data_IF_353558273966
#
_entry.id   IF_353558273966
#
_cell.length_a   1.000
_cell.length_b   1.000
_cell.length_c   1.000
_cell.angle_alpha   90.00
_cell.angle_beta   90.00
_cell.angle_gamma   90.00
#
_symmetry.space_group_name_H-M   'P 1'
#
loop_
_entity.id
_entity.type
_entity.pdbx_description
1 polymer ?
#
# COMPACT_ATOMS: atom_id res chain seq x y z
N UNK A 1 14.26 80.69 14.33
CA UNK A 1 12.84 80.87 13.94
C UNK A 1 12.46 79.43 14.97
N UNK A 2 11.31 79.33 15.65
CA UNK A 2 10.67 78.35 16.77
C UNK A 2 9.43 78.09 15.75
N UNK A 3 8.78 77.17 16.11
CA UNK A 3 8.63 76.11 16.66
C UNK A 3 7.90 74.80 16.23
N UNK A 4 7.65 73.16 16.38
CA UNK A 4 6.64 72.65 17.08
C UNK A 4 6.55 71.32 16.43
N UNK A 5 5.84 70.20 16.79
CA UNK A 5 5.53 69.94 17.84
C UNK A 5 5.38 68.45 18.20
N UNK A 6 4.83 68.06 19.18
CA UNK A 6 4.25 66.86 20.27
C UNK A 6 4.46 64.90 19.50
N UNK A 7 4.03 64.32 19.96
CA UNK A 7 3.40 63.86 21.02
C UNK A 7 3.77 61.92 21.42
N UNK A 8 4.67 61.95 22.87
CA UNK A 8 4.04 61.12 23.41
C UNK A 8 3.24 60.38 23.88
N UNK A 9 2.85 59.23 24.26
CA UNK A 9 3.48 59.05 26.09
C UNK A 9 3.19 57.73 26.42
N UNK A 10 4.38 57.25 27.18
CA UNK A 10 4.25 55.96 28.23
C UNK A 10 4.42 55.95 29.84
N UNK A 11 3.32 55.00 30.28
CA UNK A 11 3.28 54.63 31.69
C UNK A 11 3.08 55.62 32.97
N UNK A 12 2.66 54.57 33.87
CA UNK A 12 2.48 54.96 35.29
C UNK A 12 1.53 55.03 35.59
N UNK A 13 0.92 54.28 36.93
CA UNK A 13 0.29 55.21 37.86
C UNK A 13 -0.78 54.51 38.65
N UNK A 14 -0.91 53.83 39.83
CA UNK A 14 -1.12 53.00 40.65
C UNK A 14 -2.40 53.87 41.62
N UNK A 15 -2.82 53.30 41.81
CA UNK A 15 -3.18 52.56 43.81
C UNK A 15 -4.66 52.40 44.01
N UNK A 16 -5.07 51.47 44.68
CA UNK A 16 -5.87 51.16 45.79
C UNK A 16 -7.54 52.03 45.79
N UNK A 17 -8.52 51.29 45.94
CA UNK A 17 -9.21 50.62 47.28
C UNK A 17 -10.03 49.30 47.30
N UNK A 18 -10.65 48.77 47.41
CA UNK A 18 -10.80 48.60 49.24
C UNK A 18 -11.62 47.05 49.40
N UNK A 19 -11.32 46.66 50.59
CA UNK A 19 -12.36 45.73 51.50
C UNK A 19 -12.82 44.08 50.98
N UNK A 20 -12.59 43.25 52.12
CA UNK A 20 -13.82 42.39 52.07
C UNK A 20 -13.60 40.48 52.20
N UNK A 21 -13.24 39.85 53.33
CA UNK A 21 -13.77 38.74 53.37
C UNK A 21 -13.05 37.67 53.05
N UNK A 22 -12.97 36.39 54.18
CA UNK A 22 -12.38 35.24 54.49
C UNK A 22 -12.86 34.15 53.61
N UNK A 23 -11.86 33.15 52.75
CA UNK A 23 -12.23 32.26 52.60
C UNK A 23 -11.03 31.22 52.06
N UNK A 24 -10.60 29.96 52.80
CA UNK A 24 -10.83 28.62 52.58
C UNK A 24 -8.56 28.29 51.94
N UNK A 25 -7.86 28.29 52.28
CA UNK A 25 -6.76 27.13 52.19
C UNK A 25 -6.95 25.95 51.62
N UNK A 26 -7.29 25.86 49.72
CA UNK A 26 -7.18 24.86 49.49
C UNK A 26 -5.81 24.24 48.57
N UNK A 27 -5.13 23.96 49.48
CA UNK A 27 -3.79 23.26 48.87
C UNK A 27 -4.27 21.85 47.62
N UNK A 28 -3.81 22.93 46.72
CA UNK A 28 -3.80 22.17 45.21
C UNK A 28 -2.78 21.38 45.01
N UNK A 29 -2.98 20.58 45.07
CA UNK A 29 -1.64 19.55 44.78
C UNK A 29 -1.33 19.06 43.33
N UNK A 30 -0.39 19.72 42.68
CA UNK A 30 -0.21 19.52 41.38
C UNK A 30 0.45 18.39 41.01
N UNK A 31 -0.50 16.91 40.61
CA UNK A 31 -0.55 15.74 40.39
C UNK A 31 -0.06 16.39 38.92
N UNK A 32 1.52 16.87 38.27
CA UNK A 32 2.04 16.23 36.71
C UNK A 32 1.44 14.82 36.65
N UNK A 33 0.53 14.60 35.97
CA UNK A 33 -0.05 13.54 35.32
C UNK A 33 0.78 13.71 33.93
N UNK A 34 1.64 13.01 33.44
CA UNK A 34 1.93 13.16 31.78
C UNK A 34 0.82 12.00 30.94
N UNK A 35 0.26 12.74 29.85
CA UNK A 35 -0.49 11.61 29.43
C UNK A 35 0.49 10.54 28.60
N UNK A 36 1.11 9.35 29.65
CA UNK A 36 1.62 8.27 28.27
C UNK A 36 0.92 8.04 27.28
N UNK A 37 1.41 8.91 26.13
CA UNK A 37 1.03 8.01 24.59
C UNK A 37 0.87 6.55 24.54
N UNK A 38 -0.33 6.29 24.63
CA UNK A 38 -0.26 4.55 24.17
C UNK A 38 0.09 4.63 22.82
N UNK A 39 1.25 4.24 22.59
CA UNK A 39 1.93 3.79 21.15
C UNK A 39 1.17 2.67 20.74
N UNK A 40 -0.47 3.14 20.04
CA UNK A 40 -0.91 2.01 19.21
C UNK A 40 -0.04 1.17 18.35
N UNK A 41 0.48 -0.37 19.03
CA UNK A 41 0.81 -0.85 17.85
C UNK A 41 -0.03 -1.58 16.77
N UNK A 42 0.20 -1.42 15.46
CA UNK A 42 -0.57 -1.43 14.47
C UNK A 42 -1.12 -2.49 14.50
N UNK A 43 -2.79 -2.32 14.68
CA UNK A 43 -3.68 -3.73 14.70
C UNK A 43 -3.21 -4.77 13.67
N UNK A 44 -2.83 -5.68 13.78
CA UNK A 44 -2.87 -6.22 12.65
C UNK A 44 -4.25 -6.47 12.38
N UNK A 45 -4.79 -6.56 11.02
CA UNK A 45 -5.78 -6.79 10.92
C UNK A 45 -5.84 -7.89 10.99
N UNK A 46 -7.12 -8.77 11.36
CA UNK A 46 -7.74 -10.38 11.97
C UNK A 46 -7.07 -11.14 10.28
N UNK A 47 -7.47 -10.40 9.11
CA UNK A 47 -7.08 -11.15 7.92
C UNK A 47 -5.83 -10.91 7.81
N UNK A 48 -4.60 -10.78 8.56
CA UNK A 48 -3.65 -10.87 8.50
C UNK A 48 -2.45 -11.79 9.12
N UNK A 49 -3.87 -12.37 10.59
CA UNK A 49 -3.49 -13.29 11.50
C UNK A 49 -3.05 -14.14 11.24
N UNK A 50 -1.80 -14.42 11.47
CA UNK A 50 -1.02 -15.67 10.96
C UNK A 50 -1.78 -17.42 12.11
N UNK A 51 -2.05 -18.11 11.34
CA UNK A 51 -2.11 -19.80 12.54
C UNK A 51 -1.06 -20.32 12.67
N UNK A 52 -1.26 -21.23 13.32
CA UNK A 52 -0.08 -21.99 13.14
C UNK A 52 0.37 -22.92 12.22
N UNK A 53 1.61 -23.04 12.29
CA UNK A 53 2.37 -23.40 10.95
C UNK A 53 1.74 -25.19 10.63
N UNK A 54 2.17 -25.88 9.71
CA UNK A 54 1.69 -26.96 8.93
C UNK A 54 2.47 -27.62 8.06
N UNK A 55 2.65 -28.63 8.05
CA UNK A 55 3.86 -29.57 6.61
C UNK A 55 2.38 -30.13 6.14
N UNK A 56 3.17 -29.97 4.48
CA UNK A 56 2.14 -30.38 3.84
C UNK A 56 3.49 -30.60 2.32
N UNK A 57 2.47 -31.12 1.58
CA UNK A 57 3.42 -31.27 -0.25
C UNK A 57 2.77 -30.28 -1.34
N UNK A 58 3.39 -29.95 -2.18
CA UNK A 58 2.55 -29.42 -3.41
C UNK A 58 2.04 -30.56 -4.21
N UNK A 59 0.96 -30.87 -4.35
CA UNK A 59 0.26 -32.23 -5.29
C UNK A 59 0.33 -31.67 -6.88
N UNK A 60 -0.34 -30.23 -7.12
CA UNK A 60 -1.08 -30.13 -8.36
C UNK A 60 -0.78 -28.52 -7.92
N UNK A 61 -0.74 -27.48 -8.97
CA UNK A 61 -0.84 -26.11 -9.07
C UNK A 61 -2.16 -26.26 -9.98
N UNK A 62 -3.16 -25.15 -9.52
CA UNK A 62 -4.76 -25.04 -10.22
C UNK A 62 -4.51 -24.39 -11.36
N UNK A 63 -5.91 -23.82 -11.75
CA UNK A 63 -5.94 -23.02 -13.10
C UNK A 63 -5.46 -21.74 -13.06
N UNK A 64 -5.31 -21.32 -11.88
CA UNK A 64 -5.05 -19.45 -11.26
C UNK A 64 -3.93 -19.57 -10.27
N UNK A 65 -3.15 -20.28 -10.20
CA UNK A 65 -2.00 -20.74 -9.54
C UNK A 65 -2.50 -21.04 -8.11
N UNK A 66 -3.32 -21.40 -7.87
CA UNK A 66 -3.88 -22.14 -6.69
C UNK A 66 -3.22 -23.04 -6.43
N UNK A 67 -2.56 -23.79 -5.10
CA UNK A 67 -1.64 -25.17 -4.54
C UNK A 67 -2.27 -25.54 -4.12
N UNK A 68 -2.74 -27.18 -5.29
CA UNK A 68 -3.47 -28.08 -4.28
C UNK A 68 -2.44 -29.01 -3.71
N UNK A 69 -2.67 -29.00 -1.93
CA UNK A 69 -1.84 -29.85 -1.53
C UNK A 69 -2.23 -30.96 -1.66
N UNK A 70 -0.64 -31.76 -0.88
CA UNK A 70 -1.14 -33.94 -0.70
C UNK A 70 -2.51 -33.66 -0.20
N UNK A 71 -2.14 -32.96 1.48
CA UNK A 71 -3.53 -33.02 2.16
C UNK A 71 -4.65 -33.07 1.15
N UNK A 72 -5.11 -32.79 0.54
CA UNK A 72 -6.60 -32.17 -0.32
C UNK A 72 -6.82 -30.58 -0.18
N UNK A 73 -5.93 -30.14 0.81
CA UNK A 73 -6.52 -28.73 0.98
C UNK A 73 -5.98 -28.06 -0.17
N UNK A 74 -6.35 -26.56 -0.49
CA UNK A 74 -6.47 -25.95 -1.40
C UNK A 74 -6.14 -24.38 -1.15
N UNK A 75 -4.85 -24.06 -1.55
CA UNK A 75 -4.12 -22.93 -0.83
C UNK A 75 -3.81 -21.86 -1.79
N UNK A 76 -3.63 -20.18 -2.13
CA UNK A 76 -3.37 -19.09 -2.41
C UNK A 76 -1.91 -18.75 -1.90
N UNK A 77 -0.75 -18.45 -2.61
CA UNK A 77 0.40 -18.17 -2.22
C UNK A 77 -0.11 -16.08 -1.47
N UNK A 78 -0.16 -15.99 -0.06
CA UNK A 78 0.05 -14.77 0.35
C UNK A 78 0.36 -13.73 -0.65
N UNK A 79 0.29 -12.32 -0.18
CA UNK A 79 1.71 -11.48 -1.01
C UNK A 79 1.64 -11.32 -2.20
N UNK A 80 1.14 -12.10 -2.92
CA UNK A 80 1.40 -12.12 -4.15
C UNK A 80 -0.11 -11.73 -5.07
N UNK A 81 0.27 -11.19 -6.39
CA UNK A 81 -0.86 -11.13 -7.58
C UNK A 81 -0.41 -11.90 -8.63
N UNK A 82 -0.65 -13.48 -8.63
CA UNK A 82 -0.72 -14.10 -9.68
C UNK A 82 -0.84 -13.52 -11.68
N UNK A 83 -0.07 -14.10 -12.24
CA UNK A 83 0.09 -13.63 -13.26
C UNK A 83 -0.96 -13.48 -14.42
N UNK A 84 -2.12 -12.85 -15.45
CA UNK A 84 -3.04 -13.45 -15.99
C UNK A 84 -1.99 -13.62 -17.38
N UNK A 85 -0.81 -13.30 -17.64
CA UNK A 85 -0.51 -13.14 -19.09
C UNK A 85 0.04 -14.60 -19.12
N UNK A 86 -0.63 -15.74 -20.48
CA UNK A 86 -0.44 -16.59 -20.39
C UNK A 86 0.99 -17.67 -20.33
N UNK A 87 2.23 -16.29 -20.90
CA UNK A 87 4.03 -16.61 -21.03
C UNK A 87 4.63 -16.68 -19.48
N UNK A 88 3.73 -15.83 -18.98
CA UNK A 88 3.94 -15.52 -17.24
C UNK A 88 3.50 -16.58 -16.42
N UNK A 89 2.09 -16.74 -16.89
CA UNK A 89 1.68 -18.10 -15.51
C UNK A 89 2.33 -19.06 -15.88
N UNK A 90 2.34 -19.42 -17.43
CA UNK A 90 3.55 -20.59 -17.35
C UNK A 90 4.80 -20.78 -17.17
N UNK A 91 5.73 -19.60 -16.75
CA UNK A 91 6.77 -19.64 -16.26
C UNK A 91 6.91 -19.48 -14.59
N UNK A 92 5.50 -19.02 -13.94
CA UNK A 92 5.59 -18.80 -12.33
C UNK A 92 4.97 -20.48 -12.03
N UNK A 93 4.23 -21.39 -13.28
CA UNK A 93 3.90 -22.70 -12.72
C UNK A 93 5.10 -23.04 -12.89
N UNK A 94 5.74 -23.40 -13.95
CA UNK A 94 7.58 -24.03 -13.95
C UNK A 94 7.90 -23.71 -12.79
N UNK A 95 8.53 -22.37 -12.15
CA UNK A 95 8.82 -22.51 -11.09
C UNK A 95 8.52 -23.04 -9.86
N UNK A 96 6.79 -23.52 -9.87
CA UNK A 96 6.28 -24.00 -8.86
C UNK A 96 6.85 -25.24 -8.72
N UNK A 97 6.92 -25.85 -9.96
CA UNK A 97 6.66 -27.68 -9.56
C UNK A 97 8.24 -28.11 -9.67
N UNK A 98 9.06 -26.95 -9.49
CA UNK A 98 10.63 -27.32 -8.52
C UNK A 98 10.32 -27.74 -7.16
N UNK A 99 9.17 -27.31 -6.74
CA UNK A 99 8.89 -27.63 -5.41
C UNK A 99 7.98 -28.42 -5.03
N UNK A 100 7.79 -29.38 -6.11
CA UNK A 100 6.44 -30.31 -5.97
C UNK A 100 6.87 -31.71 -5.27
N UNK A 101 7.93 -31.86 -5.28
CA UNK A 101 8.69 -33.09 -4.00
C UNK A 101 9.65 -32.31 -3.10
N UNK A 102 9.16 -30.87 -2.49
CA UNK A 102 9.97 -30.35 -1.60
C UNK A 102 9.15 -30.20 -0.31
N UNK A 103 9.50 -31.05 0.95
CA UNK A 103 8.25 -30.17 2.16
C UNK A 103 7.92 -28.81 2.10
N UNK A 104 7.02 -28.79 2.13
CA UNK A 104 6.22 -26.88 2.57
C UNK A 104 5.97 -27.07 3.84
N UNK A 105 6.66 -25.73 4.68
CA UNK A 105 5.57 -25.31 5.68
C UNK A 105 5.04 -24.10 5.77
N UNK A 106 3.57 -24.25 5.59
CA UNK A 106 2.09 -23.65 5.43
C UNK A 106 2.30 -22.99 6.56
N UNK A 107 1.72 -21.51 6.58
CA UNK A 107 1.17 -20.69 7.56
C UNK A 107 0.06 -19.72 7.06
N UNK A 108 -0.93 -20.28 7.48
CA UNK A 108 -2.35 -19.93 6.76
C UNK A 108 -2.67 -18.03 7.57
N UNK A 109 -3.14 -17.62 6.14
CA UNK A 109 -3.95 -15.74 7.13
C UNK A 109 -5.08 -15.25 6.75
N UNK A 110 -5.55 -14.72 7.98
CA UNK A 110 -7.37 -15.20 7.88
C UNK A 110 -8.09 -16.56 7.51
N UNK A 111 -9.33 -16.19 7.17
CA UNK A 111 -10.42 -17.12 6.68
C UNK A 111 -10.36 -18.18 5.69
N UNK A 112 -10.97 -19.03 5.38
CA UNK A 112 -11.21 -19.81 3.82
C UNK A 112 -11.52 -18.36 2.75
N UNK A 113 -11.88 -18.31 1.64
CA UNK A 113 -12.51 -17.72 0.54
C UNK A 113 -13.46 -18.54 0.55
N UNK A 114 -14.27 -17.77 -0.37
CA UNK A 114 -15.89 -18.58 -0.78
C UNK A 114 -15.57 -19.83 -1.35
N UNK A 115 -14.43 -20.04 -2.09
CA UNK A 115 -14.01 -21.19 -2.84
C UNK A 115 -13.25 -22.59 -2.28
N UNK A 116 -13.20 -22.30 -0.97
CA UNK A 116 -12.53 -23.41 -0.28
C UNK A 116 -11.38 -23.21 -0.45
N UNK A 117 -10.71 -22.11 -0.55
CA UNK A 117 -9.32 -21.80 -0.92
C UNK A 117 -8.57 -21.01 0.53
N UNK A 118 -7.51 -21.11 1.67
CA UNK A 118 -6.71 -20.46 2.35
C UNK A 118 -5.26 -19.83 1.53
N UNK A 119 -5.50 -18.57 2.51
CA UNK A 119 -4.21 -17.50 2.64
C UNK A 119 -3.12 -17.94 2.66
N UNK A 120 -1.96 -18.25 1.96
CA UNK A 120 -1.04 -19.18 3.45
C UNK A 120 0.18 -18.55 2.60
N UNK A 121 1.53 -18.26 3.16
CA UNK A 121 2.58 -18.17 3.38
C UNK A 121 3.02 -19.55 3.15
N UNK A 122 3.86 -20.07 2.31
CA UNK A 122 3.97 -21.29 2.11
C UNK A 122 5.92 -21.59 1.49
N UNK A 123 7.00 -21.95 2.88
CA UNK A 123 7.99 -22.08 2.93
C UNK A 123 8.55 -23.70 2.05
N UNK A 124 9.14 -23.85 0.95
CA UNK A 124 9.92 -24.88 1.05
C UNK A 124 11.13 -25.80 1.64
N UNK A 125 11.27 -26.64 2.16
CA UNK A 125 12.49 -27.16 2.50
C UNK A 125 13.44 -28.31 1.90
N UNK A 126 14.22 -27.66 1.30
CA UNK A 126 15.23 -28.81 0.53
C UNK A 126 16.31 -28.99 1.74
N UNK A 127 15.92 -30.11 2.40
CA UNK A 127 17.51 -30.66 2.71
C UNK A 127 17.82 -29.55 3.29
N UNK A 128 19.55 -29.61 3.11
CA UNK A 128 20.28 -28.56 4.02
C UNK A 128 20.51 -27.24 3.40
N UNK A 129 19.31 -27.09 2.14
CA UNK A 129 19.66 -25.59 1.55
C UNK A 129 18.57 -24.93 2.09
N UNK A 130 19.10 -23.60 2.24
CA UNK A 130 18.68 -22.50 2.22
C UNK A 130 16.64 -22.75 2.15
N UNK A 131 15.61 -22.21 3.23
CA UNK A 131 14.43 -22.10 3.70
C UNK A 131 13.83 -21.17 2.13
N UNK A 132 13.02 -21.74 0.74
CA UNK A 132 12.79 -20.72 -0.04
C UNK A 132 11.40 -20.36 0.05
N UNK A 133 10.85 -19.09 0.26
CA UNK A 133 9.67 -18.54 0.40
C UNK A 133 8.98 -18.55 -1.32
N UNK A 134 8.02 -19.51 -0.76
CA UNK A 134 7.33 -19.43 -2.85
C UNK A 134 6.99 -18.36 -3.82
N UNK A 135 6.53 -17.46 -2.40
CA UNK A 135 5.83 -15.59 -2.78
C UNK A 135 7.16 -14.91 -3.17
N UNK A 136 7.84 -14.71 -1.69
CA UNK A 136 9.59 -13.85 -2.13
C UNK A 136 10.07 -14.61 -3.47
N UNK A 137 9.90 -15.86 -3.38
CA UNK A 137 10.69 -16.12 -4.79
C UNK A 137 10.34 -15.90 -6.38
N UNK A 138 8.80 -16.27 -6.20
CA UNK A 138 8.06 -16.08 -7.57
C UNK A 138 8.52 -14.39 -7.63
N UNK A 139 7.98 -13.36 -6.73
CA UNK A 139 8.24 -11.87 -6.90
C UNK A 139 9.48 -11.43 -7.34
N UNK A 140 10.95 -12.41 -6.74
CA UNK A 140 12.10 -12.20 -6.80
C UNK A 140 12.61 -12.16 -8.45
N UNK A 141 11.65 -13.41 -8.95
CA UNK A 141 12.25 -13.56 -9.83
C UNK A 141 10.75 -12.99 -11.56
N UNK A 142 10.90 -12.05 -10.86
CA UNK A 142 9.22 -10.73 -11.80
C UNK A 142 8.48 -11.73 -12.10
N UNK A 143 7.82 -12.83 -11.56
CA UNK A 143 7.09 -14.09 -11.99
C UNK A 143 5.07 -13.63 -11.07
N UNK A 144 5.46 -12.79 -10.50
CA UNK A 144 4.38 -11.93 -9.74
C UNK A 144 4.57 -11.14 -8.95
N UNK A 145 3.43 -9.72 -9.49
CA UNK A 145 3.65 -8.84 -8.32
C UNK A 145 3.55 -9.21 -6.85
N UNK A 146 4.12 -8.94 -6.22
CA UNK A 146 4.11 -8.22 -4.42
C UNK A 146 2.44 -7.41 -4.37
N UNK A 147 1.52 -8.23 -4.06
CA UNK A 147 0.09 -7.45 -4.18
C UNK A 147 -0.62 -8.37 -2.65
N UNK A 148 -1.65 -7.84 -2.55
CA UNK A 148 -3.17 -8.27 -1.51
C UNK A 148 -3.45 -9.77 -2.51
N UNK A 149 -3.58 -9.19 -3.61
CA UNK A 149 -4.67 -10.38 -4.74
C UNK A 149 -6.02 -9.89 -4.63
N UNK A 150 -6.05 -11.24 -4.07
CA UNK A 150 -7.98 -11.53 -3.88
C UNK A 150 -8.30 -10.83 -2.42
N UNK A 151 -7.23 -10.54 -1.14
CA UNK A 151 -7.11 -9.65 -0.51
C UNK A 151 -7.59 -8.62 -0.47
N UNK A 152 -8.12 -8.06 0.77
CA UNK A 152 -8.40 -6.45 0.84
C UNK A 152 -6.66 -5.70 1.29
N UNK A 153 -5.80 -6.73 2.00
CA UNK A 153 -5.08 -5.68 2.61
C UNK A 153 -3.71 -6.67 2.65
N UNK A 154 -2.83 -6.44 2.18
CA UNK A 154 -1.04 -7.02 2.05
C UNK A 154 -0.80 -7.07 3.21
N UNK A 155 -1.00 -8.59 3.98
CA UNK A 155 -0.09 -8.82 4.51
C UNK A 155 0.89 -8.79 4.99
N UNK A 156 2.22 -8.59 3.99
CA UNK A 156 3.55 -8.82 3.80
C UNK A 156 4.05 -7.92 2.75
N UNK A 157 3.93 -6.75 3.37
CA UNK A 157 4.32 -5.76 2.73
C UNK A 157 6.10 -5.70 2.47
N UNK A 158 6.59 -6.22 3.49
CA UNK A 158 7.56 -6.76 2.93
C UNK A 158 8.21 -7.04 1.57
N UNK A 159 7.45 -7.58 0.77
CA UNK A 159 7.57 -8.03 -0.26
C UNK A 159 7.43 -7.37 -1.80
N UNK A 160 7.26 -5.99 -1.32
CA UNK A 160 7.50 -4.71 -1.96
C UNK A 160 9.03 -4.77 -2.23
N UNK A 161 9.57 -4.44 -1.45
CA UNK A 161 11.17 -4.16 -1.31
C UNK A 161 11.59 -5.53 -2.20
N UNK A 162 11.48 -6.86 -2.35
CA UNK A 162 11.67 -7.62 -3.17
C UNK A 162 11.48 -7.53 -4.25
N UNK A 163 10.29 -7.18 -4.91
CA UNK A 163 9.83 -6.66 -6.05
C UNK A 163 10.74 -5.45 -6.46
N UNK A 164 11.44 -4.45 -5.80
CA UNK A 164 12.11 -3.55 -6.32
C UNK A 164 13.24 -3.72 -7.26
N UNK A 165 13.54 -5.52 -7.30
CA UNK A 165 15.11 -5.54 -7.91
C UNK A 165 14.75 -6.22 -9.05
N UNK A 166 13.78 -7.08 -9.28
CA UNK A 166 13.72 -7.84 -10.31
C UNK A 166 12.86 -6.49 -11.60
N UNK A 167 11.65 -5.45 -11.04
CA UNK A 167 11.89 -4.13 -11.19
C UNK A 167 12.60 -3.29 -12.11
N UNK A 168 13.66 -3.01 -11.59
CA UNK A 168 14.79 -2.39 -12.02
C UNK A 168 15.44 -3.38 -12.91
N UNK A 169 15.97 -4.22 -12.92
CA UNK A 169 16.22 -5.20 -14.19
C UNK A 169 15.43 -5.50 -15.20
N UNK A 170 14.26 -5.37 -15.41
CA UNK A 170 13.61 -5.57 -16.19
C UNK A 170 13.06 -6.50 -16.43
N UNK A 171 12.75 -7.75 -15.25
CA UNK A 171 12.24 -9.30 -15.16
C UNK A 171 11.42 -9.80 -15.59
N UNK A 172 10.75 -10.51 -16.47
CA UNK A 172 9.45 -11.06 -16.65
C UNK A 172 8.17 -10.13 -16.54
N UNK A 173 7.29 -9.45 -15.73
CA UNK A 173 6.61 -8.68 -15.57
C UNK A 173 6.79 -7.01 -16.00
N UNK A 174 8.15 -7.45 -15.79
CA UNK A 174 9.14 -5.85 -15.83
C UNK A 174 9.41 -5.85 -17.18
N UNK A 175 9.28 -6.45 -18.01
CA UNK A 175 9.80 -6.36 -19.11
C UNK A 175 9.45 -5.16 -19.85
N UNK A 176 10.34 -4.12 -19.78
CA UNK A 176 10.16 -2.47 -20.34
C UNK A 176 9.72 -1.43 -19.14
N UNK A 177 9.71 -2.03 -18.03
CA UNK A 177 9.63 -0.59 -16.91
C UNK A 177 7.90 -1.06 -16.54
N UNK A 178 7.91 -0.16 -15.69
CA UNK A 178 6.38 0.48 -15.32
C UNK A 178 5.65 1.29 -16.54
N UNK A 179 4.84 0.90 -16.51
CA UNK A 179 4.26 1.69 -17.74
C UNK A 179 3.62 2.90 -17.41
N UNK A 180 3.79 3.71 -18.08
CA UNK A 180 3.66 5.57 -18.01
C UNK A 180 2.23 5.80 -17.85
N UNK A 181 2.43 7.01 -16.30
CA UNK A 181 1.16 7.44 -16.71
C UNK A 181 0.66 7.94 -18.15
N UNK A 182 1.35 8.60 -18.51
CA UNK A 182 0.60 9.42 -19.29
C UNK A 182 0.37 8.59 -20.95
N UNK A 183 0.64 7.33 -21.00
CA UNK A 183 0.81 7.07 -22.24
C UNK A 183 -0.66 5.56 -22.24
N UNK A 184 -1.58 6.90 -22.59
CA UNK A 184 -3.19 6.27 -23.13
C UNK A 184 -3.16 4.69 -23.57
N UNK A 185 -2.63 5.21 -25.06
CA UNK A 185 -2.34 3.49 -25.57
C UNK A 185 -1.25 2.38 -24.62
N UNK A 186 -0.75 2.18 -24.23
CA UNK A 186 -0.59 1.28 -23.62
C UNK A 186 -1.06 0.60 -22.56
N UNK A 187 -1.68 2.31 -22.14
CA UNK A 187 -2.66 1.17 -20.61
C UNK A 187 -3.33 0.76 -21.59
N UNK A 188 -4.48 1.72 -22.14
CA UNK A 188 -5.62 0.83 -23.13
C UNK A 188 -5.53 -0.50 -23.66
N UNK A 189 -4.18 -1.25 -24.10
CA UNK A 189 -3.60 -2.39 -23.85
C UNK A 189 -3.67 -3.24 -22.91
N UNK A 190 -3.82 -2.58 -21.65
CA UNK A 190 -3.64 -3.75 -20.92
C UNK A 190 -5.10 -3.11 -19.56
N UNK A 191 -5.91 -2.76 -20.58
CA UNK A 191 -7.42 -3.24 -20.15
C UNK A 191 -7.81 -4.43 -19.73
N UNK A 192 -8.25 -4.38 -18.23
CA UNK A 192 -8.77 -5.79 -17.61
C UNK A 192 -8.04 -6.55 -16.61
N UNK A 193 -6.42 -5.77 -16.92
CA UNK A 193 -5.36 -6.84 -16.12
C UNK A 193 -5.09 -5.44 -15.13
N UNK A 194 -4.40 -6.73 -13.96
CA UNK A 194 -3.34 -5.38 -13.19
C UNK A 194 -2.51 -4.96 -13.61
N UNK A 195 -2.27 -3.63 -13.21
CA UNK A 195 -1.00 -3.30 -14.11
C UNK A 195 -0.66 -2.22 -13.19
N UNK A 196 0.61 -1.99 -12.87
CA UNK A 196 1.83 -1.37 -12.08
C UNK A 196 2.39 -0.07 -12.77
N UNK A 197 1.40 1.19 -12.42
CA UNK A 197 1.98 2.40 -13.36
C UNK A 197 2.21 3.60 -12.81
N UNK A 198 3.71 4.14 -13.85
CA UNK A 198 4.48 5.11 -12.97
C UNK A 198 4.06 6.60 -13.30
N UNK A 199 3.59 7.87 -12.61
CA UNK A 199 3.32 8.89 -13.42
C UNK A 199 3.44 10.43 -12.42
N UNK A 200 4.02 11.50 -12.47
CA UNK A 200 3.29 12.68 -11.85
C UNK A 200 1.84 12.64 -11.59
N UNK A 201 1.37 13.53 -10.81
CA UNK A 201 -0.23 13.61 -10.52
C UNK A 201 -0.17 14.85 -11.06
N UNK A 202 -1.07 15.40 -11.73
CA UNK A 202 -1.17 17.35 -12.26
C UNK A 202 -2.80 17.72 -11.83
N UNK A 203 -3.61 16.86 -11.35
CA UNK A 203 -4.39 16.97 -10.78
C UNK A 203 -5.38 16.99 -9.70
N UNK A 204 -5.90 16.79 -8.56
CA UNK A 204 -6.05 16.22 -7.68
C UNK A 204 -7.96 16.89 -7.50
N UNK A 205 -9.19 16.27 -8.01
CA UNK A 205 -10.27 16.73 -7.90
C UNK A 205 -11.26 15.62 -7.04
N UNK A 206 -11.61 16.42 -5.96
CA UNK A 206 -12.22 16.20 -5.05
C UNK A 206 -13.88 16.51 -5.12
N UNK A 207 -14.59 15.21 -5.14
CA UNK A 207 -15.67 15.50 -5.14
C UNK A 207 -16.74 14.78 -4.26
N UNK A 208 -17.94 14.94 -4.12
CA UNK A 208 -18.68 14.29 -2.81
C UNK A 208 -18.65 12.89 -2.52
N UNK A 209 -18.81 12.13 -3.87
CA UNK A 209 -18.52 11.16 -3.60
C UNK A 209 -17.55 10.51 -3.78
N UNK A 210 -15.75 10.63 -4.91
CA UNK A 210 -15.39 10.08 -5.87
C UNK A 210 -14.28 11.26 -5.18
N UNK A 211 -12.36 11.24 -5.29
CA UNK A 211 -11.52 11.65 -5.67
C UNK A 211 -10.83 11.58 -6.94
N UNK A 212 -10.50 12.24 -7.89
CA UNK A 212 -9.73 11.56 -9.21
C UNK A 212 -8.84 12.39 -8.81
N UNK A 213 -7.84 11.44 -9.10
CA UNK A 213 -6.02 11.68 -9.29
C UNK A 213 -5.87 11.88 -11.02
N UNK A 214 -5.64 13.05 -11.45
CA UNK A 214 -5.39 12.65 -13.07
C UNK A 214 -3.82 12.80 -13.62
N UNK A 215 -3.27 12.34 -14.73
CA UNK A 215 -1.86 12.30 -14.71
C UNK A 215 -1.63 12.99 -15.91
N UNK A 216 -2.56 13.50 -16.83
CA UNK A 216 -2.30 14.29 -17.85
C UNK A 216 -3.17 15.35 -18.15
N UNK A 217 -2.76 16.46 -18.66
CA UNK A 217 -3.42 17.65 -18.74
C UNK A 217 -4.72 17.86 -19.46
N UNK A 218 -5.68 18.88 -19.18
CA UNK A 218 -7.17 18.99 -19.96
C UNK A 218 -6.84 18.73 -21.41
N UNK A 219 -7.16 18.22 -21.74
CA UNK A 219 -7.59 17.40 -23.37
C UNK A 219 -6.10 17.06 -24.09
N UNK A 220 -5.44 16.08 -22.92
CA UNK A 220 -4.78 15.29 -23.58
C UNK A 220 -5.54 14.09 -23.02
N UNK A 221 -4.89 12.71 -23.47
CA UNK A 221 -5.29 11.55 -22.73
C UNK A 221 -3.85 10.60 -21.93
N UNK A 222 -4.78 10.31 -20.73
CA UNK A 222 -3.46 9.53 -19.81
C UNK A 222 -4.69 9.04 -18.89
N UNK A 223 -3.73 8.25 -17.96
CA UNK A 223 -4.66 7.89 -16.49
C UNK A 223 -5.37 8.48 -16.18
N UNK A 224 -6.37 8.43 -15.51
CA UNK A 224 -7.48 8.77 -14.46
C UNK A 224 -7.64 7.96 -13.60
N UNK A 225 -6.82 8.08 -11.65
CA UNK A 225 -6.92 7.43 -10.47
C UNK A 225 -8.82 8.06 -10.39
N UNK A 226 -9.14 6.84 -10.28
CA UNK A 226 -10.91 7.27 -9.02
C UNK A 226 -10.44 6.60 -7.85
N UNK A 227 -10.98 7.44 -6.67
CA UNK A 227 -11.08 6.75 -5.55
C UNK A 227 -12.08 6.78 -4.52
N UNK A 228 -13.03 6.12 -4.22
CA UNK A 228 -13.98 6.21 -3.63
C UNK A 228 -14.07 7.24 -2.43
N UNK A 229 -15.06 7.96 -2.00
CA UNK A 229 -14.62 8.81 -0.47
C UNK A 229 -14.23 7.98 0.37
N UNK A 230 -14.57 6.64 0.97
CA UNK A 230 -14.44 6.01 1.87
C UNK A 230 -12.59 5.47 1.85
N UNK A 231 -11.96 4.98 0.50
CA UNK A 231 -10.92 5.26 0.34
C UNK A 231 -9.77 6.31 1.00
N UNK A 232 -10.54 7.15 0.01
CA UNK A 232 -10.17 8.73 0.18
C UNK A 232 -9.30 9.29 1.78
N UNK A 233 -10.72 8.59 2.33
CA UNK A 233 -10.62 9.10 4.22
C UNK A 233 -9.23 8.31 4.88
N UNK A 234 -9.19 6.89 3.89
CA UNK A 234 -8.26 6.59 4.58
C UNK A 234 -6.85 6.58 4.45
N UNK A 235 -6.77 7.11 3.03
CA UNK A 235 -5.62 7.93 2.22
C UNK A 235 -5.39 9.26 2.96
N UNK A 236 -6.08 9.89 3.67
CA UNK A 236 -6.13 10.87 4.09
C UNK A 236 -5.54 10.70 5.79
N UNK A 237 -6.16 10.00 6.36
CA UNK A 237 -5.48 9.55 7.53
C UNK A 237 -4.26 8.83 7.68
N UNK A 238 -3.60 8.11 6.34
CA UNK A 238 -1.97 8.04 6.32
C UNK A 238 -1.35 9.00 4.98
N UNK A 239 -1.34 10.33 5.93
CA UNK A 239 -1.03 11.28 5.02
C UNK A 239 -1.11 11.81 3.41
N UNK A 240 -1.60 11.21 2.76
CA UNK A 240 -2.22 11.33 1.37
C UNK A 240 -3.53 11.86 1.58
N UNK A 241 -3.10 13.35 1.04
CA UNK A 241 -4.34 14.30 0.84
C UNK A 241 -4.30 15.03 -0.49
N UNK A 242 -5.16 15.64 -1.33
CA UNK A 242 -5.03 16.34 -2.31
C UNK A 242 -3.68 17.19 -2.51
N UNK A 243 -3.68 18.00 -1.09
CA UNK A 243 -1.90 18.64 -1.15
C UNK A 243 -0.92 18.02 -1.25
N UNK A 244 -0.83 16.88 -0.61
CA UNK A 244 0.59 16.44 -0.47
C UNK A 244 0.79 15.25 -1.63
N UNK A 245 -0.20 14.94 -2.54
CA UNK A 245 -0.54 14.28 -3.83
C UNK A 245 -0.12 14.98 -4.63
N UNK A 246 -0.87 16.32 -5.16
CA UNK A 246 -0.55 17.38 -6.33
C UNK A 246 0.58 17.18 -6.65
N UNK A 247 0.99 17.22 -7.85
CA UNK A 247 2.30 17.17 -8.45
C UNK A 247 3.37 15.89 -8.06
N UNK A 248 3.02 15.42 -7.18
CA UNK A 248 4.18 14.09 -7.00
C UNK A 248 4.11 12.98 -7.61
N UNK A 249 5.17 12.43 -8.07
CA UNK A 249 5.38 11.28 -8.65
C UNK A 249 5.34 10.21 -7.46
N UNK A 250 3.96 9.70 -8.97
CA UNK A 250 3.50 8.26 -7.49
C UNK A 250 3.80 6.83 -8.70
N UNK A 251 3.71 5.75 -8.19
CA UNK A 251 3.45 4.43 -8.26
C UNK A 251 2.27 3.89 -8.22
N UNK A 252 1.02 3.64 -9.14
CA UNK A 252 -0.54 3.42 -8.81
C UNK A 252 -0.51 1.62 -9.19
N UNK A 253 -0.84 1.14 -8.64
CA UNK A 253 -1.23 -0.16 -8.44
C UNK A 253 -2.97 -0.27 -8.50
N UNK A 254 -3.32 -1.41 -9.77
CA UNK A 254 -4.82 -1.79 -10.04
C UNK A 254 -5.18 -2.32 -11.51
N UNK A 255 -6.34 -2.27 -11.47
CA UNK A 255 -6.74 -3.26 -12.55
C UNK A 255 -7.25 -2.04 -13.32
N UNK A 256 -6.60 -1.78 -14.31
CA UNK A 256 -6.70 -1.10 -15.82
C UNK A 256 -7.82 -1.17 -16.61
N UNK A 257 -9.23 -0.11 -16.36
CA UNK A 257 -10.44 -0.52 -16.82
C UNK A 257 -10.55 0.74 -18.19
N UNK A 258 -11.71 0.56 -19.12
CA UNK A 258 -11.73 1.48 -19.99
C UNK A 258 -13.22 2.17 -19.63
N UNK A 259 -13.04 3.69 -19.63
CA UNK A 259 -14.53 4.58 -20.00
C UNK A 259 -14.34 5.29 -21.07
N UNK A 260 -13.91 6.74 -20.34
CA UNK A 260 -13.75 8.07 -21.61
C UNK A 260 -12.09 8.21 -22.32
N UNK A 261 -11.24 7.08 -20.94
CA UNK A 261 -9.95 6.72 -21.25
C UNK A 261 -9.22 5.40 -20.31
N UNK A 262 -8.60 4.96 -20.12
CA UNK A 262 -8.03 4.26 -19.19
C UNK A 262 -7.80 4.75 -17.48
N UNK A 263 -8.45 3.93 -17.29
CA UNK A 263 -8.87 4.41 -15.53
C UNK A 263 -8.64 3.17 -14.42
N UNK A 264 -8.07 3.58 -13.74
CA UNK A 264 -8.07 2.71 -12.00
C UNK A 264 -8.81 2.99 -11.02
N UNK A 265 -9.86 2.13 -10.58
CA UNK A 265 -10.20 2.32 -9.10
C UNK A 265 -9.34 2.04 -8.12
N UNK A 266 -9.07 3.11 -6.96
CA UNK A 266 -7.71 2.55 -6.54
C UNK A 266 -8.65 2.10 -5.13
N UNK A 267 -8.57 1.02 -4.29
CA UNK A 267 -9.35 0.42 -3.33
C UNK A 267 -8.99 0.62 -2.05
N UNK A 268 -7.18 1.27 -1.58
CA UNK A 268 -7.20 1.42 -0.54
C UNK A 268 -5.60 1.86 -0.99
N UNK A 269 -4.83 1.69 0.94
CA UNK A 269 -3.30 2.81 0.75
C UNK A 269 -2.34 2.08 -0.01
N UNK A 270 -2.68 0.50 -0.15
CA UNK A 270 -1.64 -0.46 -0.59
C UNK A 270 -1.71 -0.04 -2.53
N UNK A 271 -2.26 0.16 -2.63
CA UNK A 271 -2.58 0.67 -4.21
C UNK A 271 -1.97 2.09 -4.29
N UNK A 272 -1.24 3.08 -3.67
CA UNK A 272 -0.47 4.05 -3.93
C UNK A 272 0.81 4.17 -3.24
N UNK A 273 1.93 4.79 -3.99
CA UNK A 273 3.43 4.69 -3.11
C UNK A 273 3.95 5.48 -3.87
N UNK A 274 4.61 7.03 -2.99
CA UNK A 274 5.18 7.94 -3.44
C UNK A 274 6.59 7.85 -3.74
N UNK A 275 6.88 7.95 -4.85
CA UNK A 275 8.61 7.42 -4.87
C UNK A 275 9.35 8.65 -4.96
N UNK A 276 9.08 9.98 -4.85
CA UNK A 276 10.00 11.63 -4.27
C UNK A 276 10.32 11.09 -3.31
N UNK A 277 10.49 10.27 -2.36
CA UNK A 277 10.97 10.55 -0.80
C UNK A 277 11.92 9.25 -0.93
N UNK A 278 11.78 8.31 -1.92
CA UNK A 278 12.91 7.24 -2.17
C UNK A 278 14.33 7.66 -2.95
N UNK A 279 13.95 8.52 -3.53
CA UNK A 279 15.10 8.80 -4.85
C UNK A 279 15.82 9.75 -4.29
N UNK A 280 15.11 11.02 -2.26
CA UNK A 280 16.11 11.15 -1.94
C UNK A 280 16.79 11.03 -1.22
N UNK A 281 16.75 9.75 -0.68
CA UNK A 281 17.27 8.98 0.30
C UNK A 281 17.99 8.15 -0.62
N UNK A 282 18.35 8.06 -1.42
CA UNK A 282 19.93 7.00 -2.55
C UNK A 282 20.22 8.05 -2.81
N UNK A 283 20.34 9.24 -2.84
CA UNK A 283 21.96 10.57 -3.39
C UNK A 283 22.31 10.88 -1.97
#
# INVERSE_FOLDING_TARGET
MLPGGGHEISSHGSRTSRAGAPALVWLLAAACGAPGGASSAPRVEEACRPSASRDDRLAEIGPRGELRLASGRRAVLSGLRWPDEPALDAAARTWLHAFRDVPLVLTERGGEDRWGRRRADAIGIAGEAEPVDLAGGLVAAGLAYADAGEADTLCRPALRVVEAAPRAAGLGLWAGGPLAATDAAALSGRAGRFTVVEGRILHVGERSARTYLDFARRGEQGLTVTVQKRSWRILSEHGLSAATLKGRLVRIRGMVEIGRGPFIDLAGVDGIEVIEGERALRR
#
